data_IF_081269685519
#
_entry.id   IF_081269685519
#
_cell.length_a   1.000
_cell.length_b   1.000
_cell.length_c   1.000
_cell.angle_alpha   90.00
_cell.angle_beta   90.00
_cell.angle_gamma   90.00
#
_symmetry.space_group_name_H-M   'P 1'
#
loop_
_entity.id
_entity.type
_entity.pdbx_description
1 polymer ?
#
# COMPACT_ATOMS: atom_id res chain seq x y z
N UNK A 1 14.24 -6.43 19.11
CA UNK A 1 13.49 -7.37 18.24
C UNK A 1 11.59 -6.71 18.19
N UNK A 2 11.20 -7.54 19.32
CA UNK A 2 9.69 -6.82 19.62
C UNK A 2 9.15 -5.12 19.08
N UNK A 3 9.52 -4.37 19.01
CA UNK A 3 9.23 -2.94 18.89
C UNK A 3 9.34 -3.38 17.15
N UNK A 4 10.15 -3.87 16.54
CA UNK A 4 10.83 -3.95 14.79
C UNK A 4 9.63 -4.78 14.39
N UNK A 5 9.24 -5.89 15.22
CA UNK A 5 8.26 -6.62 14.77
C UNK A 5 6.52 -5.80 15.02
N UNK A 6 6.39 -5.37 16.34
CA UNK A 6 5.29 -4.41 15.90
C UNK A 6 4.99 -3.52 15.40
N UNK A 7 5.90 -2.73 14.59
CA UNK A 7 6.00 -1.51 14.09
C UNK A 7 5.59 -2.23 12.48
N UNK A 8 6.68 -3.86 12.59
CA UNK A 8 6.18 -4.10 10.70
C UNK A 8 4.99 -4.71 10.55
N UNK A 9 4.24 -5.03 11.85
CA UNK A 9 2.67 -5.51 11.91
C UNK A 9 1.47 -4.22 11.64
N UNK A 10 1.87 -3.09 12.54
CA UNK A 10 0.83 -1.70 12.50
C UNK A 10 1.44 -1.47 11.05
N UNK A 11 2.59 -1.44 10.04
CA UNK A 11 2.80 -0.87 8.99
C UNK A 11 1.88 -1.95 7.27
N UNK A 12 1.76 -3.38 7.93
CA UNK A 12 1.39 -3.90 7.37
C UNK A 12 -0.28 -4.22 7.36
N UNK A 13 -0.73 -3.80 8.81
CA UNK A 13 -2.38 -3.78 8.98
C UNK A 13 -2.66 -2.28 8.80
N UNK A 14 -2.12 -1.47 8.37
CA UNK A 14 -2.65 -0.34 7.71
C UNK A 14 -2.33 -0.04 6.67
N UNK A 15 -1.55 -0.83 5.87
CA UNK A 15 -1.74 -0.82 4.26
C UNK A 15 -2.64 -1.49 4.12
N UNK A 16 -2.99 -3.23 4.17
CA UNK A 16 -4.66 -3.67 4.26
C UNK A 16 -5.27 -3.11 4.77
N UNK A 17 -5.80 -2.38 5.56
CA UNK A 17 -6.55 -1.35 5.86
C UNK A 17 -6.63 -0.07 4.71
N UNK A 18 -6.05 0.60 4.62
CA UNK A 18 -5.94 1.59 3.25
C UNK A 18 -6.66 0.64 2.01
N UNK A 19 -5.60 -0.47 1.39
CA UNK A 19 -6.10 -1.26 0.51
C UNK A 19 -7.62 -1.67 0.66
N UNK A 20 -8.37 -2.10 1.67
CA UNK A 20 -10.23 -2.37 1.69
C UNK A 20 -10.75 -0.99 1.65
N UNK A 21 -10.07 -0.22 2.25
CA UNK A 21 -10.68 1.11 1.88
C UNK A 21 -10.84 1.44 0.20
N UNK A 22 -9.46 1.54 -0.29
CA UNK A 22 -9.60 1.60 -1.58
C UNK A 22 -10.17 0.55 -2.56
N UNK A 23 -10.54 -0.32 -2.46
CA UNK A 23 -11.56 -1.15 -2.96
C UNK A 23 -12.57 -1.15 -2.51
N UNK A 24 -13.09 -0.17 -1.60
CA UNK A 24 -14.68 0.21 -1.17
C UNK A 24 -14.63 1.46 -2.13
N UNK A 25 -13.75 2.70 -2.24
CA UNK A 25 -13.90 3.76 -3.07
C UNK A 25 -14.25 3.38 -4.44
N UNK A 26 -12.87 2.75 -5.11
CA UNK A 26 -13.39 2.11 -6.48
C UNK A 26 -14.44 1.58 -6.85
N UNK A 27 -15.44 0.98 -5.84
CA UNK A 27 -17.30 0.85 -6.42
C UNK A 27 -17.53 1.75 -6.91
N UNK A 28 -17.11 2.83 -5.87
CA UNK A 28 -18.28 3.85 -5.73
C UNK A 28 -17.82 5.11 -6.94
N UNK A 29 -16.73 5.73 -7.23
CA UNK A 29 -15.90 5.72 -8.62
C UNK A 29 -16.63 5.13 -10.41
N UNK A 30 -17.44 5.69 -10.91
CA UNK A 30 -17.81 5.40 -12.42
C UNK A 30 -16.75 5.21 -13.15
N UNK A 31 -15.85 6.28 -13.31
CA UNK A 31 -14.76 6.18 -14.70
C UNK A 31 -13.84 4.92 -14.54
N UNK A 32 -13.24 4.59 -15.39
CA UNK A 32 -12.70 2.85 -15.86
C UNK A 32 -11.96 3.59 -16.89
N UNK A 33 -10.70 2.92 -16.66
CA UNK A 33 -9.48 2.82 -16.98
C UNK A 33 -8.88 1.29 -17.30
N UNK A 34 -8.21 1.23 -18.69
CA UNK A 34 -6.95 0.17 -18.89
C UNK A 34 -6.05 0.46 -18.55
N UNK A 35 -4.55 0.40 -17.98
CA UNK A 35 -3.59 0.47 -17.78
C UNK A 35 -2.77 -0.47 -19.00
N UNK A 36 -1.90 0.24 -19.76
CA UNK A 36 -1.08 -0.72 -20.79
C UNK A 36 0.37 -0.77 -19.79
N UNK A 37 0.90 -2.20 -19.20
CA UNK A 37 2.13 -2.66 -18.36
C UNK A 37 2.67 -3.03 -19.07
N UNK A 38 3.19 -2.88 -20.61
CA UNK A 38 3.92 -2.90 -21.33
C UNK A 38 3.51 -4.48 -21.78
N UNK A 39 3.30 -5.63 -21.19
CA UNK A 39 3.36 -7.05 -20.90
C UNK A 39 1.74 -7.32 -21.63
N UNK A 40 0.77 -5.64 -21.14
CA UNK A 40 -0.40 -6.28 -21.39
C UNK A 40 -1.89 -5.02 -21.21
N UNK A 41 -2.48 -5.26 -20.85
CA UNK A 41 -3.65 -4.43 -20.73
C UNK A 41 -4.24 -4.87 -19.13
N UNK A 42 -4.29 -3.97 -18.24
CA UNK A 42 -5.16 -4.43 -16.56
C UNK A 42 -6.17 -4.62 -17.08
N UNK A 43 -6.66 -5.06 -16.21
CA UNK A 43 -8.63 -4.95 -15.85
C UNK A 43 -8.80 -3.56 -15.81
N UNK A 44 -10.42 -2.60 -16.41
CA UNK A 44 -10.32 -1.33 -16.20
C UNK A 44 -10.70 -0.88 -14.51
N UNK A 45 -9.84 -0.36 -14.32
CA UNK A 45 -9.74 0.39 -13.41
C UNK A 45 -10.05 1.62 -13.29
N UNK A 46 -10.36 2.38 -12.01
CA UNK A 46 -10.56 3.72 -11.61
C UNK A 46 -9.40 4.33 -11.30
N UNK A 47 -8.96 5.58 -11.90
CA UNK A 47 -7.90 6.70 -11.73
C UNK A 47 -7.31 6.51 -10.36
N UNK A 48 -8.14 6.94 -9.72
CA UNK A 48 -7.88 6.91 -7.94
C UNK A 48 -7.66 5.95 -7.63
N UNK A 49 -8.41 4.52 -7.84
CA UNK A 49 -8.02 3.46 -7.35
C UNK A 49 -6.30 3.28 -7.45
N UNK A 50 -5.90 3.53 -8.72
CA UNK A 50 -4.48 3.59 -9.22
C UNK A 50 -3.48 4.22 -8.54
N UNK A 51 -3.78 5.75 -8.39
CA UNK A 51 -3.27 6.31 -7.56
C UNK A 51 -2.97 6.15 -5.72
N UNK A 52 -4.68 5.42 -5.14
CA UNK A 52 -4.31 4.61 -4.09
C UNK A 52 -3.54 3.62 -3.81
N UNK A 53 -3.33 2.72 -5.07
CA UNK A 53 -2.21 1.65 -4.82
C UNK A 53 -0.85 2.17 -4.71
N UNK A 54 -0.45 3.10 -5.30
CA UNK A 54 0.73 3.83 -5.19
C UNK A 54 1.01 4.04 -3.88
N UNK A 55 -0.16 5.05 -3.53
CA UNK A 55 0.32 5.61 -1.96
C UNK A 55 0.46 4.60 -1.27
N UNK A 56 -0.25 3.44 -1.35
CA UNK A 56 -0.22 2.35 -0.34
C UNK A 56 0.94 1.84 -0.24
N UNK A 57 1.53 1.24 -1.68
CA UNK A 57 3.03 0.75 -1.64
C UNK A 57 4.07 1.77 -0.96
N UNK A 58 3.95 3.19 -0.54
CA UNK A 58 4.91 3.93 -0.42
C UNK A 58 4.73 3.63 1.26
N UNK A 59 3.78 3.69 2.02
CA UNK A 59 3.35 3.41 3.26
C UNK A 59 4.15 2.21 3.45
N UNK A 60 3.31 1.26 2.79
CA UNK A 60 4.36 -0.20 3.12
C UNK A 60 5.59 -0.18 3.21
N UNK A 61 5.99 0.08 1.75
CA UNK A 61 7.53 0.33 1.82
C UNK A 61 8.48 1.36 2.73
N UNK A 62 7.78 2.51 2.81
CA UNK A 62 8.55 3.38 3.94
C UNK A 62 8.63 2.33 5.47
N UNK A 63 7.14 2.28 5.84
CA UNK A 63 7.33 1.47 7.13
C UNK A 63 8.17 0.39 7.24
N UNK A 64 7.84 -0.31 6.45
CA UNK A 64 9.11 -1.62 6.10
C UNK A 64 10.67 -1.24 6.34
N UNK A 65 10.85 -0.40 5.72
CA UNK A 65 12.46 0.18 5.59
C UNK A 65 12.55 0.65 7.21
N UNK A 66 11.49 1.65 7.68
CA UNK A 66 12.05 2.02 9.00
C UNK A 66 12.21 1.08 10.21
N UNK A 67 11.01 -0.14 9.95
CA UNK A 67 11.30 -1.33 10.88
C UNK A 67 12.55 -2.08 10.91
N UNK A 68 13.21 -2.06 9.71
CA UNK A 68 14.66 -2.56 9.33
C UNK A 68 15.70 -1.87 9.89
N UNK A 69 15.46 -0.41 9.66
CA UNK A 69 16.88 0.69 9.77
C UNK A 69 16.48 1.12 10.92
N UNK A 70 15.88 0.51 11.89
CA UNK A 70 15.68 1.16 13.45
C UNK A 70 16.44 0.88 14.50
N UNK A 71 17.39 1.57 14.67
CA UNK A 71 18.20 1.14 16.13
C UNK A 71 18.18 0.26 16.92
N UNK A 72 19.02 -0.93 17.16
CA UNK A 72 18.85 -1.36 18.25
C UNK A 72 19.19 -0.86 19.79
N UNK A 73 18.37 -0.37 20.64
CA UNK A 73 18.29 0.33 21.55
C UNK A 73 19.62 -0.48 22.97
N UNK A 74 20.76 -1.13 22.51
CA UNK A 74 22.05 -1.41 23.55
C UNK A 74 22.90 -0.12 22.89
N UNK A 75 22.49 0.92 23.22
CA UNK A 75 23.44 1.98 23.22
C UNK A 75 23.51 2.38 24.66
#
# INVERSE_FOLDING_TARGET
MLLRLRLLMITLGSGAALLVVLCLGAQNLSDRYRLRLGIGETAPLPAGFVVGVSAVLGVVSGGSLTALLMPNSQQ
#
